data_IF_959660865446
#
_entry.id   IF_959660865446
#
_cell.length_a   1.000
_cell.length_b   1.000
_cell.length_c   1.000
_cell.angle_alpha   90.00
_cell.angle_beta   90.00
_cell.angle_gamma   90.00
#
_symmetry.space_group_name_H-M   'P 1'
#
loop_
_entity.id
_entity.type
_entity.pdbx_description
1 polymer ?
#
# COMPACT_ATOMS: atom_id res chain seq x y z
N UNK A 1 -8.57 -6.22 -0.39
CA UNK A 1 -7.95 -5.69 0.11
C UNK A 1 -7.75 -5.33 1.72
N UNK A 2 -8.41 -6.42 2.15
CA UNK A 2 -9.14 -6.11 3.85
C UNK A 2 -7.87 -5.40 5.00
N UNK A 3 -7.05 -5.63 5.13
CA UNK A 3 -6.02 -5.66 6.27
C UNK A 3 -5.86 -4.12 5.65
N UNK A 4 -4.85 -3.66 4.98
CA UNK A 4 -4.46 -2.57 4.32
C UNK A 4 -5.74 -1.35 4.27
N UNK A 5 -6.63 -1.55 4.03
CA UNK A 5 -7.78 -0.67 4.31
C UNK A 5 -8.54 -0.48 5.08
N UNK A 6 -7.82 -1.26 6.39
CA UNK A 6 -8.58 -0.95 7.44
C UNK A 6 -7.63 -0.39 8.26
N UNK A 7 -6.42 -0.49 7.87
CA UNK A 7 -5.22 0.61 8.68
C UNK A 7 -4.92 1.97 8.10
N UNK A 8 -5.65 2.11 6.66
CA UNK A 8 -5.90 3.68 6.28
C UNK A 8 -7.01 4.04 7.09
N UNK A 9 -7.99 3.43 7.46
CA UNK A 9 -9.02 3.91 7.96
C UNK A 9 -9.09 4.03 9.16
N UNK A 10 -8.11 3.17 9.87
CA UNK A 10 -7.76 3.84 11.40
C UNK A 10 -6.99 5.05 11.78
N UNK A 11 -5.71 5.31 10.65
CA UNK A 11 -4.94 6.17 10.60
C UNK A 11 -5.53 7.69 10.60
N UNK A 12 -6.28 7.47 9.70
CA UNK A 12 -7.74 8.79 8.91
C UNK A 12 -8.03 9.20 10.37
N UNK A 13 -8.73 7.76 11.42
CA UNK A 13 -9.76 8.45 12.45
C UNK A 13 -8.48 8.64 13.19
N UNK A 14 -8.16 8.27 13.33
CA UNK A 14 -6.90 8.81 14.47
C UNK A 14 -6.40 10.27 14.61
N UNK A 15 -5.95 10.58 12.97
CA UNK A 15 -5.48 12.03 12.67
C UNK A 15 -6.72 12.51 12.66
N UNK A 16 -8.37 12.61 12.45
CA UNK A 16 -9.31 13.06 12.98
C UNK A 16 -9.75 13.50 14.71
N UNK A 17 -8.87 12.38 15.21
CA UNK A 17 -9.50 12.38 17.11
C UNK A 17 -8.10 13.61 17.50
N UNK A 18 -6.83 13.30 16.87
CA UNK A 18 -5.70 13.91 18.01
C UNK A 18 -5.32 15.13 17.53
N UNK A 19 -5.91 16.33 18.52
CA UNK A 19 -5.20 17.36 18.50
C UNK A 19 -3.68 17.91 18.45
N UNK A 20 -3.26 18.79 17.97
CA UNK A 20 -1.82 19.49 17.92
C UNK A 20 -1.85 19.98 18.80
N UNK A 21 -0.48 20.68 19.55
CA UNK A 21 -0.42 21.61 20.41
C UNK A 21 -0.21 22.45 19.89
N UNK A 22 -0.27 23.34 18.90
CA UNK A 22 -1.03 24.55 17.93
C UNK A 22 -2.13 24.61 18.17
N UNK A 23 -2.48 23.83 18.21
CA UNK A 23 -4.51 23.69 18.28
C UNK A 23 -4.76 23.36 16.73
N UNK A 24 -6.16 22.86 16.52
CA UNK A 24 -6.38 22.07 15.08
C UNK A 24 -6.64 20.58 15.27
N UNK A 25 -6.65 19.81 14.63
CA UNK A 25 -6.52 18.34 14.32
C UNK A 25 -5.10 17.80 13.50
N UNK A 26 -4.60 16.63 13.19
CA UNK A 26 -3.69 16.48 12.41
C UNK A 26 -4.39 16.37 11.18
N UNK A 27 -5.23 15.74 11.05
CA UNK A 27 -6.02 15.58 9.34
C UNK A 27 -6.03 17.61 8.96
N UNK A 28 -6.45 18.40 9.65
CA UNK A 28 -5.91 20.00 9.19
C UNK A 28 -5.01 20.24 9.08
N UNK A 29 -3.72 19.35 8.31
CA UNK A 29 -2.54 19.77 8.11
C UNK A 29 -2.47 19.30 6.32
N UNK A 30 -2.45 20.09 6.11
CA UNK A 30 -2.46 20.19 3.96
C UNK A 30 -1.41 19.09 3.70
N UNK A 31 -0.52 18.81 4.05
CA UNK A 31 0.47 17.63 3.75
C UNK A 31 -0.67 16.15 3.90
N UNK A 32 -0.88 16.19 5.51
CA UNK A 32 -1.37 15.06 5.86
C UNK A 32 -3.25 14.50 5.22
N UNK A 33 -3.47 15.70 4.40
CA UNK A 33 -4.52 15.02 3.60
C UNK A 33 -4.01 14.76 2.05
N UNK A 34 -3.13 15.37 2.06
CA UNK A 34 -2.49 14.86 0.98
C UNK A 34 -2.02 13.42 0.32
N UNK A 35 -1.64 12.92 1.77
CA UNK A 35 -1.10 11.92 2.39
C UNK A 35 -1.78 10.79 1.95
N UNK A 36 -2.81 11.00 2.91
CA UNK A 36 -3.84 10.14 3.13
C UNK A 36 -4.84 9.85 1.64
N UNK A 37 -4.95 11.17 0.78
CA UNK A 37 -5.88 11.06 -0.97
C UNK A 37 -4.45 10.46 -1.43
N UNK A 38 -3.35 9.95 -1.44
CA UNK A 38 -2.55 9.51 -2.36
C UNK A 38 -2.82 7.81 -1.97
N UNK A 39 -2.64 7.39 -0.50
CA UNK A 39 -2.94 6.28 -0.18
C UNK A 39 -4.41 5.94 -0.55
N UNK A 40 -5.64 6.56 -0.40
CA UNK A 40 -6.64 6.37 -0.42
C UNK A 40 -6.99 6.04 -2.39
N UNK A 41 -6.46 6.87 -3.22
CA UNK A 41 -6.70 6.47 -4.38
C UNK A 41 -5.60 5.54 -5.10
N UNK A 42 -4.30 4.60 -4.74
CA UNK A 42 -3.39 3.20 -4.42
C UNK A 42 -4.75 2.46 -4.46
N UNK A 43 -5.23 2.42 -2.99
CA UNK A 43 -5.90 1.32 -2.39
C UNK A 43 -7.22 1.11 -3.42
N UNK A 44 -7.84 2.53 -4.27
CA UNK A 44 -9.14 1.93 -4.97
C UNK A 44 -8.41 1.50 -6.51
N UNK A 45 -7.03 1.87 -6.82
CA UNK A 45 -6.56 1.60 -8.10
C UNK A 45 -6.01 -0.04 -7.83
N UNK A 46 -5.49 -0.45 -6.36
CA UNK A 46 -5.41 -1.48 -6.06
C UNK A 46 -6.93 -2.75 -6.19
N UNK A 47 -8.12 -2.45 -5.87
CA UNK A 47 -9.30 -2.76 -5.52
C UNK A 47 -9.80 -3.04 -6.87
N UNK A 48 -9.97 -2.06 -8.02
CA UNK A 48 -10.42 -2.54 -9.17
C UNK A 48 -9.22 -3.32 -9.57
N UNK A 49 -8.01 -3.41 -10.10
CA UNK A 49 -7.33 -4.23 -10.34
C UNK A 49 -7.62 -5.46 -9.94
N UNK A 50 -7.81 -6.04 -8.62
CA UNK A 50 -7.65 -7.11 -7.91
C UNK A 50 -9.14 -7.41 -8.24
N UNK A 51 -10.44 -6.97 -8.56
CA UNK A 51 -11.86 -7.29 -9.25
C UNK A 51 -11.34 -7.74 -10.30
N UNK A 52 -10.99 -6.68 -11.49
CA UNK A 52 -10.41 -7.36 -12.70
C UNK A 52 -10.25 -9.07 -13.11
N UNK A 53 -8.78 -8.89 -12.14
CA UNK A 53 -8.27 -10.07 -12.08
C UNK A 53 -9.11 -11.44 -11.93
N UNK A 54 -9.96 -11.14 -10.77
CA UNK A 54 -11.05 -12.12 -10.24
C UNK A 54 -12.09 -12.85 -10.98
N UNK A 55 -12.54 -11.40 -12.08
CA UNK A 55 -13.42 -11.69 -13.07
C UNK A 55 -12.97 -12.33 -13.93
N UNK A 56 -11.56 -12.28 -14.31
CA UNK A 56 -11.13 -12.74 -15.41
C UNK A 56 -10.78 -14.18 -15.21
N UNK A 57 -10.07 -14.20 -14.27
CA UNK A 57 -10.62 -15.88 -13.81
C UNK A 57 -11.77 -16.65 -13.52
N UNK A 58 -12.87 -16.13 -13.10
CA UNK A 58 -14.15 -16.74 -13.56
C UNK A 58 -14.48 -16.96 -14.83
N UNK A 59 -13.81 -15.77 -15.59
CA UNK A 59 -14.59 -16.11 -17.51
C UNK A 59 -13.20 -16.87 -18.27
N UNK A 60 -12.12 -17.55 -17.39
CA UNK A 60 -11.37 -18.06 -18.14
C UNK A 60 -10.19 -17.24 -18.89
N UNK A 61 -10.20 -15.79 -18.84
CA UNK A 61 -9.69 -15.12 -19.87
C UNK A 61 -8.38 -14.42 -18.76
N UNK A 62 -7.53 -15.45 -17.72
CA UNK A 62 -6.59 -14.74 -17.00
C UNK A 62 -4.99 -14.56 -18.17
N UNK A 63 -4.81 -13.40 -17.81
CA UNK A 63 -3.72 -12.77 -18.43
C UNK A 63 -2.15 -12.32 -17.22
N UNK A 64 -1.42 -13.34 -17.49
CA UNK A 64 -0.17 -13.27 -17.04
C UNK A 64 0.44 -12.04 -17.01
N UNK A 65 0.55 -10.84 -17.70
CA UNK A 65 1.31 -10.37 -17.73
C UNK A 65 0.42 -9.32 -16.87
N UNK A 66 -1.26 -9.24 -16.93
CA UNK A 66 -1.79 -8.21 -15.60
C UNK A 66 -1.77 -8.47 -14.79
N UNK A 67 -1.46 -10.30 -14.55
CA UNK A 67 -1.30 -11.01 -13.08
C UNK A 67 0.21 -10.25 -12.26
N UNK A 68 1.00 -10.05 -13.33
CA UNK A 68 2.26 -9.52 -13.09
C UNK A 68 2.57 -7.97 -12.90
N UNK A 69 1.31 -7.30 -13.31
CA UNK A 69 1.10 -5.63 -13.46
C UNK A 69 0.64 -5.20 -12.09
N UNK A 70 -0.31 -6.60 -11.47
CA UNK A 70 -0.91 -6.45 -9.99
C UNK A 70 -0.02 -6.79 -8.83
N UNK A 71 0.82 -7.76 -9.40
CA UNK A 71 2.14 -7.61 -8.36
C UNK A 71 2.55 -6.70 -8.23
N UNK A 72 3.16 -5.88 -8.98
CA UNK A 72 3.89 -5.11 -9.23
C UNK A 72 3.54 -3.66 -8.33
N UNK A 73 2.67 -3.62 -9.43
CA UNK A 73 1.80 -2.61 -8.38
C UNK A 73 1.46 -2.51 -6.74
N UNK A 74 0.98 -3.88 -6.25
CA UNK A 74 0.19 -3.50 -5.21
C UNK A 74 1.60 -3.68 -4.37
N UNK A 75 3.09 -4.39 -4.84
CA UNK A 75 3.95 -5.13 -3.64
C UNK A 75 4.50 -3.64 -3.21
N UNK A 76 4.51 -2.67 -4.34
CA UNK A 76 5.32 -1.52 -4.50
C UNK A 76 4.44 -0.17 -3.50
N UNK A 77 3.43 -0.27 -3.98
CA UNK A 77 2.39 0.56 -3.48
C UNK A 77 1.86 0.41 -2.21
N UNK A 78 2.32 -0.95 -1.69
CA UNK A 78 2.26 -0.88 0.14
C UNK A 78 3.39 -0.31 0.71
N UNK A 79 4.76 -0.85 0.31
CA UNK A 79 5.76 0.05 0.83
C UNK A 79 5.33 1.86 0.99
N UNK A 80 4.84 2.48 -0.02
CA UNK A 80 4.90 3.66 -0.56
C UNK A 80 3.45 3.97 0.92
N UNK A 81 2.48 3.16 0.85
CA UNK A 81 1.25 3.66 1.25
C UNK A 81 1.70 3.85 2.81
N UNK A 82 2.67 2.81 3.38
CA UNK A 82 2.78 2.29 4.51
C UNK A 82 4.02 3.20 4.95
N UNK A 83 4.71 3.71 4.53
CA UNK A 83 5.70 5.11 4.65
C UNK A 83 4.71 6.44 4.81
N UNK A 84 4.17 6.74 3.92
CA UNK A 84 3.11 8.12 3.86
C UNK A 84 2.27 7.81 5.65
N UNK A 85 1.39 6.77 5.35
CA UNK A 85 0.97 6.60 6.64
C UNK A 85 1.85 6.97 7.74
N UNK A 86 3.26 6.44 7.88
CA UNK A 86 4.46 6.23 8.89
C UNK A 86 4.24 7.67 9.38
N UNK A 87 4.62 8.59 8.17
CA UNK A 87 4.75 9.96 8.28
C UNK A 87 3.41 10.72 8.55
N UNK A 88 1.98 10.77 8.72
CA UNK A 88 1.20 11.08 9.23
C UNK A 88 0.85 10.83 10.81
N UNK A 89 1.57 9.69 11.00
CA UNK A 89 1.59 9.29 12.25
C UNK A 89 2.73 9.87 13.61
N UNK A 90 3.56 10.59 12.50
CA UNK A 90 4.62 11.42 12.87
C UNK A 90 6.15 10.38 14.06
N UNK A 91 6.24 11.10 14.99
CA UNK A 91 7.32 10.11 15.85
C UNK A 91 6.35 9.06 16.62
N UNK A 92 5.10 8.95 16.97
CA UNK A 92 4.67 7.56 17.50
C UNK A 92 4.47 6.91 16.58
N UNK A 93 4.50 6.78 14.88
CA UNK A 93 5.17 5.73 14.12
C UNK A 93 5.93 5.13 13.66
N UNK A 94 7.36 5.40 14.40
CA UNK A 94 8.48 4.69 14.77
C UNK A 94 8.25 3.36 15.94
N UNK A 95 7.30 3.72 16.65
CA UNK A 95 7.17 2.58 17.76
C UNK A 95 6.10 1.26 17.54
N UNK A 96 7.44 0.44 18.10
CA UNK A 96 6.63 -1.11 18.13
C UNK A 96 5.66 -1.39 19.22
N UNK A 97 5.20 -2.33 18.55
CA UNK A 97 3.81 -2.95 19.23
C UNK A 97 4.83 -3.50 20.80
N UNK A 98 3.88 -2.59 21.93
CA UNK A 98 4.22 -3.29 23.28
C UNK A 98 5.27 -1.92 23.77
N UNK A 99 5.31 -0.75 23.19
CA UNK A 99 5.89 0.42 23.26
C UNK A 99 4.59 0.75 24.23
N UNK A 100 5.14 2.21 25.61
CA UNK A 100 4.08 2.76 26.42
C UNK A 100 3.34 3.42 25.35
N UNK A 101 3.81 4.20 24.24
CA UNK A 101 3.13 5.14 23.40
C UNK A 101 2.67 5.05 21.82
N UNK A 102 2.71 3.72 22.20
CA UNK A 102 2.18 3.42 20.48
C UNK A 102 1.13 3.15 20.02
N UNK A 103 0.75 4.11 19.24
CA UNK A 103 -0.92 4.08 18.64
C UNK A 103 -0.81 3.19 17.10
N UNK A 104 -2.18 2.80 17.41
CA UNK A 104 -2.85 1.99 16.57
C UNK A 104 -1.89 0.80 16.52
N UNK A 105 -1.40 -0.09 18.27
CA UNK A 105 -1.00 -1.00 18.69
C UNK A 105 0.29 -1.82 17.72
N UNK A 106 0.95 -0.18 17.52
CA UNK A 106 2.44 -0.33 16.64
C UNK A 106 1.98 -0.95 14.86
N UNK A 107 0.86 -1.35 14.58
CA UNK A 107 0.18 -1.93 13.25
C UNK A 107 0.90 -1.30 12.28
N UNK A 108 0.69 -0.48 11.49
CA UNK A 108 1.69 0.89 10.85
C UNK A 108 2.95 0.04 10.73
N UNK A 109 3.81 0.75 11.71
CA UNK A 109 5.27 -0.12 11.63
C UNK A 109 5.79 -1.45 11.09
N UNK A 110 4.96 -1.98 11.95
CA UNK A 110 5.00 -3.98 11.87
C UNK A 110 4.92 -4.08 10.14
N UNK A 111 3.86 -3.12 9.61
CA UNK A 111 3.35 -3.85 8.59
C UNK A 111 4.10 -3.47 7.64
N UNK A 112 4.64 -2.10 7.57
CA UNK A 112 5.95 -1.32 6.88
C UNK A 112 6.87 -2.40 6.55
N UNK A 113 7.52 -2.87 7.58
CA UNK A 113 9.13 -4.10 7.85
C UNK A 113 7.89 -5.47 7.30
N UNK A 114 6.81 -5.75 6.91
CA UNK A 114 6.65 -7.06 6.82
C UNK A 114 6.27 -6.86 5.41
N UNK A 115 6.10 -5.67 4.36
CA UNK A 115 5.53 -5.45 3.23
C UNK A 115 6.59 -5.47 2.28
N UNK A 116 8.12 -5.29 2.95
CA UNK A 116 9.43 -5.53 2.18
C UNK A 116 9.42 -6.83 1.60
N UNK A 117 8.99 -7.83 2.24
CA UNK A 117 8.77 -9.21 1.49
C UNK A 117 7.84 -9.29 0.08
N UNK A 118 6.88 -8.40 0.07
CA UNK A 118 6.39 -8.52 -0.89
C UNK A 118 7.25 -8.16 -2.53
N UNK A 119 8.10 -7.38 -2.33
CA UNK A 119 8.97 -6.65 -3.41
C UNK A 119 9.19 -7.57 -4.26
N UNK A 120 10.49 -8.56 -3.27
CA UNK A 120 11.12 -10.04 -4.03
C UNK A 120 10.31 -11.10 -3.92
N UNK A 121 9.29 -11.72 -2.76
CA UNK A 121 8.65 -12.60 -2.41
C UNK A 121 7.91 -13.09 -3.41
N UNK A 122 7.45 -14.18 -4.35
CA UNK A 122 6.64 -14.66 -5.21
C UNK A 122 7.28 -14.09 -6.86
N UNK A 123 8.27 -13.99 -6.99
CA UNK A 123 9.19 -13.15 -8.07
C UNK A 123 9.33 -12.15 -7.80
N UNK A 124 10.71 -11.50 -8.03
CA UNK A 124 11.18 -10.11 -7.87
C UNK A 124 10.16 -9.17 -8.90
N UNK A 125 10.32 -8.07 -8.18
CA UNK A 125 9.35 -7.22 -9.39
C UNK A 125 9.88 -6.80 -10.94
N UNK A 126 11.57 -6.86 -10.99
CA UNK A 126 12.44 -6.82 -12.04
C UNK A 126 12.29 -8.29 -13.21
N UNK A 127 11.97 -9.33 -12.17
CA UNK A 127 11.41 -10.84 -13.45
C UNK A 127 9.90 -10.11 -13.52
N UNK A 128 9.17 -9.64 -12.70
CA UNK A 128 7.56 -9.72 -12.66
C UNK A 128 7.52 -8.81 -13.48
N UNK A 129 8.34 -7.54 -14.48
CA UNK A 129 8.50 -6.30 -15.00
C UNK A 129 8.88 -7.10 -16.48
N UNK A 130 9.92 -8.08 -16.59
CA UNK A 130 9.83 -8.98 -17.55
C UNK A 130 8.96 -9.79 -18.53
N UNK A 131 8.37 -10.41 -17.63
CA UNK A 131 6.94 -10.70 -17.84
C UNK A 131 6.08 -9.59 -18.47
N UNK A 132 5.74 -8.40 -17.86
CA UNK A 132 5.26 -7.75 -18.65
C UNK A 132 5.28 -7.19 -19.99
N UNK A 133 6.82 -7.19 -20.29
CA UNK A 133 7.82 -6.39 -21.25
C UNK A 133 7.22 -7.51 -22.50
N UNK A 134 7.30 -8.85 -21.94
CA UNK A 134 7.15 -10.00 -23.36
C UNK A 134 6.00 -9.99 -23.38
N UNK A 135 5.40 -10.45 -22.43
CA UNK A 135 3.91 -10.85 -22.74
C UNK A 135 2.66 -9.90 -22.59
N UNK A 136 3.17 -8.84 -22.62
CA UNK A 136 2.01 -7.32 -22.34
C UNK A 136 2.87 -6.57 -23.57
N UNK A 137 3.68 -6.73 -23.93
CA UNK A 137 4.14 -6.02 -24.81
C UNK A 137 4.73 -6.22 -26.23
N UNK A 138 5.06 -7.64 -25.99
CA UNK A 138 5.34 -8.47 -26.99
C UNK A 138 7.25 -7.90 -27.42
N UNK A 139 7.87 -7.83 -26.18
CA UNK A 139 9.25 -7.40 -26.53
C UNK A 139 10.05 -8.47 -26.61
N UNK A 140 11.06 -8.02 -27.04
CA UNK A 140 12.39 -9.94 -26.60
C UNK A 140 12.25 -9.89 -25.76
N UNK A 141 12.94 -11.22 -25.23
CA UNK A 141 13.92 -11.18 -24.06
C UNK A 141 14.83 -10.36 -24.17
N UNK A 142 14.89 -9.65 -22.98
CA UNK A 142 16.40 -9.06 -21.92
C UNK A 142 17.59 -10.48 -21.88
N UNK A 143 18.69 -10.22 -22.55
CA UNK A 143 20.19 -10.92 -22.66
C UNK A 143 20.28 -11.07 -21.12
#
# INVERSE_FOLDING_TARGET
LGHVDRIFQDVRQWAQATRLSSGGRVIDRPWVQTHLARVYAGLEVLKLLNWQQAWSLTRGTLNYAEASTVKVFGSEFYVDAYRLLLEVLGEAGALKRGSPEAVLRGRVERMYRATLILTFGGGTNETQRDIIAMAGLSMPRSR
#
